data_IF_322144775551
#
_entry.id   IF_322144775551
#
_cell.length_a   1.000
_cell.length_b   1.000
_cell.length_c   1.000
_cell.angle_alpha   90.00
_cell.angle_beta   90.00
_cell.angle_gamma   90.00
#
_symmetry.space_group_name_H-M   'P 1'
#
loop_
_entity.id
_entity.type
_entity.pdbx_description
1 polymer ?
#
# COMPACT_ATOMS: atom_id res chain seq x y z
N UNK A 1 -11.34 -27.20 11.39
CA UNK A 1 -11.41 -27.09 10.15
C UNK A 1 -12.92 -26.65 9.71
N UNK A 2 -13.59 -26.68 10.13
CA UNK A 2 -14.80 -25.53 9.83
C UNK A 2 -14.56 -24.15 9.78
N UNK A 3 -13.93 -23.90 10.67
CA UNK A 3 -13.70 -22.29 10.88
C UNK A 3 -12.44 -21.58 9.34
N UNK A 4 -11.94 -22.81 8.98
CA UNK A 4 -10.95 -22.12 8.14
C UNK A 4 -11.65 -21.31 6.91
N UNK A 5 -12.07 -22.01 6.20
CA UNK A 5 -13.15 -21.14 5.24
C UNK A 5 -13.42 -19.57 5.51
N UNK A 6 -13.87 -19.44 6.95
CA UNK A 6 -14.59 -18.35 7.35
C UNK A 6 -13.42 -17.50 7.84
N UNK A 7 -12.32 -17.95 8.29
CA UNK A 7 -11.22 -17.15 8.75
C UNK A 7 -10.69 -16.93 7.40
N UNK A 8 -10.36 -17.57 6.50
CA UNK A 8 -9.65 -17.17 4.97
C UNK A 8 -10.51 -15.80 4.40
N UNK A 9 -11.97 -15.90 4.45
CA UNK A 9 -12.80 -14.61 4.26
C UNK A 9 -12.76 -13.36 4.87
N UNK A 10 -12.57 -13.80 5.83
CA UNK A 10 -12.26 -12.66 6.82
C UNK A 10 -10.78 -11.29 6.71
N UNK A 11 -9.40 -12.90 6.52
CA UNK A 11 -8.31 -12.04 6.17
C UNK A 11 -8.46 -11.38 4.65
N UNK A 12 -9.12 -12.04 3.89
CA UNK A 12 -9.35 -11.56 2.22
C UNK A 12 -10.40 -9.59 2.65
N UNK A 13 -10.70 -10.06 3.31
CA UNK A 13 -11.66 -8.26 3.87
C UNK A 13 -10.53 -7.56 4.52
N UNK A 14 -10.33 -8.06 5.26
CA UNK A 14 -9.27 -6.86 6.58
C UNK A 14 -8.29 -6.84 5.43
N UNK A 15 -7.60 -7.22 4.39
CA UNK A 15 -6.37 -7.20 3.29
C UNK A 15 -7.19 -5.71 2.54
N UNK A 16 -8.59 -5.88 2.35
CA UNK A 16 -9.74 -5.14 1.26
C UNK A 16 -9.13 -3.90 1.97
N UNK A 17 -9.38 -3.63 3.78
CA UNK A 17 -9.90 -2.57 4.23
C UNK A 17 -8.99 -1.10 4.04
N UNK A 18 -7.53 -1.41 3.88
CA UNK A 18 -6.64 -0.23 3.31
C UNK A 18 -6.73 0.88 2.71
N UNK A 19 -7.53 -0.46 1.08
CA UNK A 19 -7.61 0.36 0.05
C UNK A 19 -9.10 0.84 -0.08
N UNK A 20 -10.00 0.16 0.35
CA UNK A 20 -11.32 0.65 0.59
C UNK A 20 -11.48 2.24 1.29
N UNK A 21 -10.81 2.25 2.45
CA UNK A 21 -10.32 3.21 3.30
C UNK A 21 -9.81 4.19 2.52
N UNK A 22 -8.75 4.18 1.89
CA UNK A 22 -8.10 5.40 1.18
C UNK A 22 -8.86 5.63 -0.09
N UNK A 23 -9.39 4.86 -0.79
CA UNK A 23 -10.45 5.33 -2.13
C UNK A 23 -11.76 5.95 -1.45
N UNK A 24 -12.19 6.03 -0.49
CA UNK A 24 -13.86 6.67 0.13
C UNK A 24 -13.03 8.05 1.05
N UNK A 25 -11.86 7.97 1.35
CA UNK A 25 -10.93 9.18 1.75
C UNK A 25 -10.77 10.10 1.07
N UNK A 26 -10.37 9.67 -0.68
CA UNK A 26 -9.48 10.23 -1.36
C UNK A 26 -10.83 11.24 -2.16
N UNK A 27 -12.55 10.10 -1.79
CA UNK A 27 -13.19 11.23 -2.79
C UNK A 27 -12.95 11.42 -4.27
N UNK A 28 -12.20 10.51 -4.52
CA UNK A 28 -12.23 11.21 -6.89
C UNK A 28 -11.36 12.34 -6.96
N UNK A 29 -10.94 12.93 -6.13
CA UNK A 29 -9.83 14.19 -5.80
C UNK A 29 -9.03 13.85 -7.51
N UNK A 30 -8.16 13.08 -7.33
CA UNK A 30 -7.51 13.15 -8.66
C UNK A 30 -8.24 12.69 -10.19
N UNK A 31 -8.89 11.27 -9.98
CA UNK A 31 -9.68 11.78 -11.68
C UNK A 31 -10.09 13.28 -11.46
N UNK A 32 -10.71 13.84 -10.70
CA UNK A 32 -11.34 15.19 -11.26
C UNK A 32 -10.64 16.05 -11.87
N UNK A 33 -9.28 16.18 -10.96
CA UNK A 33 -7.81 17.18 -11.41
C UNK A 33 -8.08 16.32 -12.25
N UNK A 34 -7.78 15.59 -12.97
CA UNK A 34 -6.94 14.80 -14.21
C UNK A 34 -7.93 15.28 -15.45
N UNK A 35 -9.31 15.71 -15.18
CA UNK A 35 -10.54 16.29 -16.69
C UNK A 35 -9.61 15.22 -17.75
N UNK A 36 -9.87 14.13 -17.73
CA UNK A 36 -9.61 13.25 -18.82
C UNK A 36 -8.42 14.12 -20.03
N UNK A 37 -7.61 14.58 -19.16
CA UNK A 37 -5.89 15.04 -19.86
C UNK A 37 -5.02 13.73 -20.26
N UNK A 38 -5.80 12.49 -19.52
CA UNK A 38 -5.06 10.93 -20.02
C UNK A 38 -5.26 10.79 -21.50
N UNK A 39 -6.25 11.27 -21.98
CA UNK A 39 -6.63 10.85 -23.35
C UNK A 39 -6.12 11.97 -24.26
N UNK A 40 -5.48 11.70 -25.28
CA UNK A 40 -4.69 12.30 -26.34
C UNK A 40 -5.67 12.94 -27.25
N UNK A 41 -7.25 12.21 -27.22
CA UNK A 41 -8.18 13.06 -28.58
C UNK A 41 -9.06 14.46 -27.43
N UNK A 42 -8.28 14.89 -27.45
CA UNK A 42 -8.84 16.73 -26.91
C UNK A 42 -8.28 17.85 -27.87
N UNK A 43 -9.73 18.66 -28.37
CA UNK A 43 -8.85 19.78 -29.00
C UNK A 43 -8.09 20.62 -28.40
N UNK A 44 -7.23 21.15 -28.98
CA UNK A 44 -6.12 22.42 -28.15
C UNK A 44 -6.87 23.03 -27.33
N UNK A 45 -8.39 23.91 -27.94
CA UNK A 45 -8.96 24.62 -27.04
C UNK A 45 -9.04 24.45 -25.87
N UNK A 46 -9.78 22.81 -25.89
CA UNK A 46 -10.21 22.24 -24.56
C UNK A 46 -9.02 22.22 -23.50
N UNK A 47 -8.16 21.83 -24.43
CA UNK A 47 -6.62 21.07 -23.37
C UNK A 47 -5.88 22.52 -22.82
N UNK A 48 -5.99 23.96 -23.28
CA UNK A 48 -5.60 24.86 -22.59
C UNK A 48 -6.41 25.59 -21.77
N UNK A 49 -7.80 25.22 -22.07
CA UNK A 49 -8.75 25.97 -20.62
C UNK A 49 -8.64 24.76 -19.71
N UNK A 50 -8.56 23.39 -20.02
CA UNK A 50 -8.67 22.50 -18.48
C UNK A 50 -7.04 22.74 -18.22
N UNK A 51 -6.06 22.97 -19.23
CA UNK A 51 -4.86 23.03 -18.36
C UNK A 51 -4.60 24.60 -17.28
N UNK A 52 -4.95 25.72 -17.58
CA UNK A 52 -5.22 26.70 -17.02
C UNK A 52 -6.15 26.59 -15.59
N UNK A 53 -7.67 25.86 -15.80
CA UNK A 53 -8.13 25.39 -14.24
C UNK A 53 -7.37 24.76 -13.64
N UNK A 54 -6.19 23.71 -14.38
CA UNK A 54 -5.95 22.55 -13.16
C UNK A 54 -4.65 23.63 -12.84
N UNK A 55 -3.96 24.60 -13.57
CA UNK A 55 -2.79 25.34 -12.76
C UNK A 55 -3.59 26.41 -11.80
N UNK A 56 -4.51 27.04 -11.61
CA UNK A 56 -5.51 27.87 -11.09
C UNK A 56 -5.52 27.37 -9.68
N UNK A 57 -6.10 25.69 -9.93
CA UNK A 57 -6.13 25.19 -8.37
C UNK A 57 -5.54 24.79 -7.83
N UNK A 58 -4.27 24.26 -8.50
CA UNK A 58 -2.86 24.03 -7.54
C UNK A 58 -2.64 25.09 -7.07
N UNK A 59 -2.74 26.74 -8.09
CA UNK A 59 -2.14 27.82 -7.21
C UNK A 59 -3.42 28.48 -5.87
N UNK A 60 -4.44 28.45 -6.17
CA UNK A 60 -5.27 28.89 -5.13
C UNK A 60 -4.99 28.02 -4.03
N UNK A 61 -4.62 26.63 -4.06
CA UNK A 61 -4.64 25.44 -2.71
C UNK A 61 -3.86 25.28 -2.68
N UNK A 62 -2.11 25.53 -2.78
CA UNK A 62 -1.51 25.18 -2.47
C UNK A 62 -1.42 24.92 -0.60
N UNK A 63 -0.48 24.38 -0.32
CA UNK A 63 -0.24 24.10 0.99
C UNK A 63 -1.48 23.40 2.27
N UNK A 64 -2.41 23.34 1.47
CA UNK A 64 -3.97 22.56 1.93
C UNK A 64 -4.08 21.34 1.85
N UNK A 65 -2.91 20.60 0.67
CA UNK A 65 -3.25 19.40 0.47
C UNK A 65 -2.55 18.06 2.02
N UNK A 66 -1.87 18.39 3.01
CA UNK A 66 -1.41 17.81 3.57
C UNK A 66 -2.28 16.51 4.30
N UNK A 67 -3.17 17.34 4.87
CA UNK A 67 -4.34 16.38 5.28
C UNK A 67 -4.68 15.42 4.40
N UNK A 68 -5.15 15.64 3.35
CA UNK A 68 -5.04 14.52 1.94
C UNK A 68 -3.80 13.70 1.70
N UNK A 69 -2.74 14.17 1.98
CA UNK A 69 -1.71 12.84 2.28
C UNK A 69 -1.31 12.24 3.09
N UNK A 70 -1.64 12.61 4.29
CA UNK A 70 -1.54 12.01 5.53
C UNK A 70 -2.38 10.90 5.93
N UNK A 71 -3.63 11.45 5.07
CA UNK A 71 -4.81 9.99 5.18
C UNK A 71 -4.44 8.75 4.28
N UNK A 72 -3.37 8.80 2.91
CA UNK A 72 -2.51 8.05 2.82
C UNK A 72 -1.76 7.39 3.22
N UNK A 73 -0.67 8.04 3.81
CA UNK A 73 -0.15 7.37 4.61
C UNK A 73 -0.10 6.41 5.81
N UNK A 74 -1.49 6.80 6.67
CA UNK A 74 -2.25 6.42 7.38
C UNK A 74 -2.59 4.91 6.92
N UNK A 75 -3.15 4.68 5.59
CA UNK A 75 -3.55 3.28 4.77
C UNK A 75 -2.58 2.86 4.74
N UNK A 76 -1.22 3.20 3.74
CA UNK A 76 -0.02 2.66 4.19
C UNK A 76 0.61 1.90 5.58
N UNK A 77 0.33 2.60 6.62
CA UNK A 77 0.54 2.52 7.38
C UNK A 77 0.14 1.35 8.08
N UNK A 78 -1.39 1.79 8.67
CA UNK A 78 -2.31 0.11 8.30
C UNK A 78 -2.77 -1.05 7.62
N UNK A 79 -2.00 -0.65 6.28
CA UNK A 79 -1.51 -2.26 5.79
C UNK A 79 -0.68 -3.15 6.25
N UNK A 80 0.48 -2.00 7.04
CA UNK A 80 1.41 -2.67 7.58
C UNK A 80 1.13 -3.43 9.24
N UNK A 81 0.53 -2.87 9.50
CA UNK A 81 -0.78 -2.95 11.15
C UNK A 81 -1.29 -4.15 10.65
N UNK A 82 -2.02 -4.17 9.70
CA UNK A 82 -2.63 -5.89 9.08
C UNK A 82 -2.06 -6.57 8.64
N UNK A 83 -1.19 -6.72 7.91
CA UNK A 83 0.08 -7.84 8.00
C UNK A 83 0.12 -8.39 9.26
N UNK A 84 1.15 -7.68 9.97
CA UNK A 84 0.95 -8.21 11.07
C UNK A 84 0.45 -8.46 12.38
N UNK A 85 -0.76 -8.24 12.05
CA UNK A 85 -2.36 -8.50 12.85
C UNK A 85 -2.32 -9.77 12.10
N UNK A 86 -2.56 -10.18 10.78
CA UNK A 86 -2.96 -11.19 10.74
C UNK A 86 -2.05 -12.33 10.30
N UNK A 87 -0.86 -11.94 10.77
CA UNK A 87 0.57 -12.95 11.20
C UNK A 87 -0.38 -13.53 12.82
N UNK A 88 -0.34 -12.29 13.83
CA UNK A 88 -0.84 -13.10 14.66
C UNK A 88 -2.38 -13.64 14.86
N UNK A 89 -3.17 -13.35 13.96
CA UNK A 89 -4.33 -13.93 14.15
C UNK A 89 -3.90 -15.14 13.74
N UNK A 90 -3.21 -16.04 13.12
CA UNK A 90 -3.31 -16.88 12.56
C UNK A 90 -2.35 -17.83 13.07
N UNK A 91 -1.20 -17.14 13.99
CA UNK A 91 -0.48 -17.86 15.18
C UNK A 91 -1.40 -18.04 16.34
N UNK A 92 -2.96 -17.49 16.51
CA UNK A 92 -3.48 -17.62 17.71
C UNK A 92 -4.46 -18.32 16.98
N UNK A 93 -4.61 -18.67 15.74
CA UNK A 93 -5.50 -19.84 15.15
C UNK A 93 -4.94 -21.23 15.21
N UNK A 94 -3.95 -21.38 14.57
CA UNK A 94 -2.72 -22.45 15.43
C UNK A 94 -2.28 -22.63 16.32
N UNK A 95 -2.91 -22.07 17.91
CA UNK A 95 -2.30 -22.63 18.89
C UNK A 95 -0.73 -21.96 19.40
N UNK A 96 -0.64 -21.31 18.71
CA UNK A 96 0.97 -20.87 18.64
C UNK A 96 2.07 -21.26 17.46
N UNK A 97 1.49 -22.15 16.84
CA UNK A 97 2.93 -23.16 15.93
C UNK A 97 2.92 -22.11 14.45
N UNK A 98 2.00 -21.33 14.02
CA UNK A 98 2.29 -20.37 12.87
C UNK A 98 3.38 -19.52 12.55
N UNK A 99 4.29 -19.15 14.01
CA UNK A 99 5.00 -18.30 13.40
C UNK A 99 6.11 -19.10 13.15
N UNK A 100 6.61 -20.28 13.63
CA UNK A 100 7.77 -20.91 13.47
C UNK A 100 7.21 -22.23 12.25
N UNK A 101 6.14 -22.32 11.70
CA UNK A 101 5.62 -23.07 10.69
C UNK A 101 6.44 -22.85 9.81
N UNK A 102 6.93 -21.72 8.64
CA UNK A 102 7.61 -22.03 7.69
C UNK A 102 8.67 -22.23 8.05
N UNK A 103 9.70 -21.90 9.05
CA UNK A 103 11.40 -22.92 9.23
C UNK A 103 11.30 -23.81 9.17
N UNK A 104 10.09 -24.44 10.26
CA UNK A 104 10.08 -25.88 10.53
C UNK A 104 9.60 -26.55 9.12
N UNK A 105 9.00 -26.31 8.13
CA UNK A 105 8.91 -27.03 6.76
C UNK A 105 9.98 -26.95 5.76
N UNK A 106 11.14 -25.88 5.92
CA UNK A 106 12.28 -25.56 5.39
C UNK A 106 13.60 -26.89 5.84
N UNK A 107 13.18 -26.93 7.41
CA UNK A 107 13.64 -27.54 7.93
C UNK A 107 13.63 -29.16 7.56
N UNK A 108 12.18 -29.60 7.79
CA UNK A 108 11.33 -30.94 7.45
C UNK A 108 11.88 -31.45 5.54
N UNK A 109 12.23 -29.99 4.52
CA UNK A 109 13.07 -30.41 3.40
C UNK A 109 13.82 -30.59 3.60
N UNK A 110 14.89 -30.69 4.45
CA UNK A 110 16.50 -31.12 4.24
C UNK A 110 16.63 -32.03 5.13
N UNK A 111 15.24 -32.75 5.64
CA UNK A 111 15.59 -33.81 6.35
C UNK A 111 14.79 -35.66 5.61
N UNK A 112 15.97 -36.42 5.96
CA UNK A 112 15.64 -37.66 5.14
C UNK A 112 14.31 -38.30 5.32
N UNK A 113 13.73 -38.96 4.59
CA UNK A 113 12.42 -39.56 4.31
C UNK A 113 11.66 -40.40 5.59
N UNK A 114 12.27 -41.13 5.42
CA UNK A 114 12.23 -42.33 6.37
C UNK A 114 12.27 -41.66 8.65
N UNK A 115 12.13 -40.95 8.40
CA UNK A 115 11.82 -40.39 10.02
C UNK A 115 10.76 -39.19 10.13
N UNK A 116 10.03 -38.62 8.93
CA UNK A 116 9.26 -37.79 8.46
C UNK A 116 8.18 -37.68 9.64
N UNK A 117 7.94 -37.31 10.45
CA UNK A 117 6.94 -36.65 11.18
C UNK A 117 6.61 -35.27 10.84
N UNK A 118 5.73 -35.26 9.85
CA UNK A 118 5.47 -34.09 9.28
C UNK A 118 5.09 -32.93 10.34
N UNK A 119 5.39 -31.99 10.72
CA UNK A 119 4.97 -30.76 11.89
C UNK A 119 3.59 -30.51 11.30
N UNK A 120 3.20 -30.91 10.37
CA UNK A 120 1.97 -30.10 9.76
C UNK A 120 0.42 -31.59 10.82
N UNK A 121 0.98 -32.55 10.71
CA UNK A 121 0.25 -33.85 11.57
C UNK A 121 -0.64 -33.75 12.51
N UNK A 122 -0.25 -32.44 13.38
CA UNK A 122 -0.87 -32.11 14.46
C UNK A 122 -1.81 -30.87 14.30
N UNK A 123 -1.89 -30.10 13.36
CA UNK A 123 -3.09 -28.88 12.38
C UNK A 123 -3.44 -29.69 11.85
N UNK A 124 -2.58 -30.65 10.53
CA UNK A 124 -4.16 -30.88 9.51
C UNK A 124 -3.21 -32.58 9.32
N UNK A 125 -3.86 -33.06 10.04
CA UNK A 125 -4.14 -34.77 9.97
C UNK A 125 -4.86 -34.65 8.96
N UNK A 126 -4.48 -35.36 8.23
CA UNK A 126 -4.72 -36.70 6.74
C UNK A 126 -5.44 -37.86 6.77
N UNK A 127 -5.59 -38.13 7.83
CA UNK A 127 -5.92 -39.15 8.93
C UNK A 127 -6.41 -39.73 10.18
N UNK A 128 -7.98 -39.64 10.80
CA UNK A 128 -8.45 -39.51 12.00
C UNK A 128 -9.11 -40.75 12.30
N UNK A 129 -9.29 -41.52 13.68
CA UNK A 129 -9.84 -42.11 14.34
C UNK A 129 -11.29 -41.47 14.38
N UNK A 130 -12.18 -41.97 13.67
CA UNK A 130 -13.75 -41.81 14.15
C UNK A 130 -14.51 -42.85 14.34
N UNK A 131 -15.02 -42.37 16.17
CA UNK A 131 -15.57 -43.58 16.90
C UNK A 131 -17.30 -43.06 16.52
N UNK A 132 -17.98 -44.09 16.15
CA UNK A 132 -19.54 -44.31 15.57
C UNK A 132 -20.33 -45.39 16.67
N UNK A 133 -21.02 -44.42 16.67
CA UNK A 133 -21.99 -45.26 18.26
C UNK A 133 -23.42 -46.06 17.42
N UNK A 134 -23.56 -47.02 17.34
CA UNK A 134 -24.82 -47.28 16.89
C UNK A 134 -25.37 -48.63 18.29
N UNK A 135 -26.90 -48.66 18.06
CA UNK A 135 -27.60 -49.30 19.19
C UNK A 135 -27.62 -50.42 18.34
N UNK A 136 -27.29 -51.72 18.87
CA UNK A 136 -27.44 -53.19 18.97
C UNK A 136 -29.07 -53.61 19.00
N UNK A 137 -28.51 -55.30 18.60
CA UNK A 137 -30.23 -55.52 18.86
C UNK A 137 -30.91 -55.85 20.33
N UNK A 138 -29.59 -55.57 21.06
CA UNK A 138 -30.37 -55.76 22.28
C UNK A 138 -30.92 -54.34 22.83
N UNK A 139 -30.69 -53.78 22.44
CA UNK A 139 -30.78 -51.73 22.39
C UNK A 139 -29.47 -51.43 23.28
N UNK A 140 -28.18 -52.26 23.51
CA UNK A 140 -27.05 -51.54 23.98
C UNK A 140 -26.36 -51.12 23.36
N UNK A 141 -25.37 -49.95 23.36
CA UNK A 141 -24.60 -49.08 22.40
C UNK A 141 -23.86 -49.70 22.44
N UNK A 142 -23.43 -49.93 20.96
CA UNK A 142 -22.25 -50.34 20.47
C UNK A 142 -21.48 -49.51 19.72
N UNK A 143 -19.75 -49.41 19.92
CA UNK A 143 -19.11 -48.94 19.86
C UNK A 143 -18.11 -49.25 18.27
N UNK A 144 -17.71 -48.81 17.33
CA UNK A 144 -17.32 -48.71 16.41
C UNK A 144 -16.55 -47.77 16.13
N UNK A 145 -14.94 -48.51 15.87
CA UNK A 145 -14.22 -47.42 15.35
C UNK A 145 -13.46 -48.02 14.15
N UNK A 146 -13.43 -46.63 12.80
CA UNK A 146 -12.98 -46.54 11.46
C UNK A 146 -12.01 -45.65 11.59
N UNK A 147 -10.93 -45.63 10.72
CA UNK A 147 -10.08 -44.79 10.19
C UNK A 147 -10.97 -43.57 8.71
N UNK A 148 -11.19 -42.58 9.25
CA UNK A 148 -10.98 -41.46 8.17
C UNK A 148 -10.30 -40.72 7.81
N UNK A 149 -10.26 -40.42 6.45
CA UNK A 149 -9.73 -39.98 5.67
C UNK A 149 -10.02 -38.42 5.75
N UNK A 150 -9.17 -37.32 5.24
CA UNK A 150 -9.40 -35.70 5.52
C UNK A 150 -8.92 -35.26 4.41
N UNK A 151 -9.35 -35.39 3.06
CA UNK A 151 -8.76 -35.01 1.45
C UNK A 151 -8.38 -33.34 1.83
N UNK A 152 -9.52 -32.75 2.36
CA UNK A 152 -9.78 -31.15 2.77
C UNK A 152 -8.47 -30.54 3.40
N UNK A 153 -7.94 -31.31 4.43
CA UNK A 153 -7.11 -31.24 5.36
C UNK A 153 -5.27 -30.82 4.38
N UNK A 154 -5.35 -31.64 3.27
CA UNK A 154 -4.26 -31.42 2.21
C UNK A 154 -3.95 -30.67 1.70
N UNK A 155 -4.93 -29.37 1.24
CA UNK A 155 -5.12 -28.46 0.44
C UNK A 155 -5.31 -27.04 1.46
N UNK A 156 -5.72 -27.18 2.53
CA UNK A 156 -5.28 -26.33 3.74
C UNK A 156 -3.88 -26.44 4.15
N UNK A 157 -2.95 -27.76 4.38
CA UNK A 157 -1.80 -27.39 4.60
C UNK A 157 -0.88 -26.62 3.20
N UNK A 158 -1.12 -27.11 2.20
CA UNK A 158 -0.42 -26.18 0.72
C UNK A 158 -0.73 -24.40 0.77
N UNK A 159 -2.08 -24.33 1.78
CA UNK A 159 -2.53 -23.10 1.01
C UNK A 159 -1.99 -22.28 2.58
N UNK A 160 -1.79 -22.69 3.31
CA UNK A 160 -0.90 -21.70 5.04
C UNK A 160 0.75 -22.50 4.79
N UNK A 161 0.90 -23.05 3.98
CA UNK A 161 2.64 -23.30 3.41
C UNK A 161 3.30 -21.30 2.84
N UNK A 162 2.05 -21.52 1.47
CA UNK A 162 2.16 -20.57 0.68
C UNK A 162 1.86 -19.51 1.15
N UNK A 163 0.49 -18.60 2.17
CA UNK A 163 0.12 -17.79 3.02
C UNK A 163 1.36 -17.30 3.76
N UNK A 164 1.96 -18.32 4.73
CA UNK A 164 3.11 -17.74 5.55
C UNK A 164 4.15 -17.24 4.92
N UNK A 165 5.30 -17.83 3.87
CA UNK A 165 5.81 -16.88 3.17
C UNK A 165 5.41 -15.57 2.47
N UNK A 166 4.07 -15.71 1.80
CA UNK A 166 3.94 -14.74 1.61
C UNK A 166 3.25 -13.32 2.51
N UNK A 167 3.05 -13.78 3.82
CA UNK A 167 3.13 -12.70 4.66
C UNK A 167 4.42 -12.13 5.25
N UNK A 168 5.40 -13.14 4.78
CA UNK A 168 7.04 -12.39 5.16
C UNK A 168 7.40 -11.21 4.23
N UNK A 169 6.81 -11.82 3.28
CA UNK A 169 6.98 -11.18 1.80
C UNK A 169 6.51 -10.06 2.16
N UNK A 170 5.47 -9.64 2.10
CA UNK A 170 4.11 -8.77 1.97
C UNK A 170 4.85 -7.82 3.27
N UNK A 171 5.16 -8.37 4.54
CA UNK A 171 5.47 -7.50 5.71
C UNK A 171 6.95 -6.42 5.53
N UNK A 172 7.90 -7.18 4.82
CA UNK A 172 9.23 -6.52 4.29
C UNK A 172 8.79 -5.47 2.97
N UNK A 173 8.20 -5.72 2.27
CA UNK A 173 7.50 -5.12 1.32
C UNK A 173 6.83 -3.74 1.98
N UNK A 174 5.98 -4.22 2.74
CA UNK A 174 5.21 -2.88 3.19
C UNK A 174 6.33 -1.69 4.13
N UNK A 175 6.97 -2.62 4.90
CA UNK A 175 7.45 -2.13 5.85
C UNK A 175 8.78 -1.28 5.08
N UNK A 176 9.77 -1.64 3.76
CA UNK A 176 10.31 -1.34 2.60
C UNK A 176 9.65 0.04 2.00
N UNK A 177 8.46 0.57 1.84
CA UNK A 177 7.29 1.30 1.15
C UNK A 177 7.60 2.51 2.54
N UNK A 178 6.84 1.90 4.11
CA UNK A 178 6.54 2.75 5.00
C UNK A 178 8.57 3.22 5.40
N UNK A 179 9.45 2.86 4.86
CA UNK A 179 10.63 3.63 5.36
C UNK A 179 11.03 4.30 4.21
N UNK A 180 10.61 4.00 2.98
CA UNK A 180 10.66 5.10 1.63
C UNK A 180 10.06 6.29 1.60
N UNK A 181 8.65 6.20 2.36
CA UNK A 181 7.96 7.35 2.83
C UNK A 181 8.50 8.04 4.05
N UNK A 182 9.02 7.45 5.22
CA UNK A 182 9.55 8.23 5.92
C UNK A 182 10.56 9.24 5.59
N UNK A 183 11.76 8.32 4.96
CA UNK A 183 12.46 9.33 4.28
C UNK A 183 12.39 10.56 3.46
N UNK A 184 10.93 10.46 2.37
CA UNK A 184 10.52 11.23 1.62
C UNK A 184 10.15 12.67 2.26
N UNK A 185 9.42 12.36 3.67
CA UNK A 185 8.88 13.38 4.56
C UNK A 185 10.22 14.05 5.27
N UNK A 186 11.19 13.42 5.85
CA UNK A 186 12.30 14.28 6.25
C UNK A 186 13.26 14.85 5.16
N UNK A 187 13.39 14.03 3.94
CA UNK A 187 14.42 15.00 2.89
C UNK A 187 13.59 15.23 1.67
N UNK A 188 13.83 16.84 1.89
CA UNK A 188 13.04 17.56 0.38
C UNK A 188 14.51 17.51 -0.38
N UNK A 189 15.68 17.36 -0.49
CA UNK A 189 16.25 16.78 -1.56
C UNK A 189 16.20 15.37 -2.26
N UNK A 190 15.52 14.54 -1.29
CA UNK A 190 14.67 13.22 -2.29
C UNK A 190 13.58 13.22 -2.94
N UNK A 191 12.75 14.62 -2.30
CA UNK A 191 11.46 14.92 -3.40
C UNK A 191 12.12 15.57 -4.26
N UNK A 192 12.96 16.24 -4.60
CA UNK A 192 13.55 17.41 -5.74
C UNK A 192 14.16 15.49 -6.76
N UNK A 193 15.06 14.88 -6.31
CA UNK A 193 15.36 14.04 -7.00
C UNK A 193 14.33 12.75 -7.72
N UNK A 194 13.17 12.74 -6.51
CA UNK A 194 12.03 11.68 -7.13
C UNK A 194 10.98 12.58 -8.54
N UNK A 195 10.60 13.52 -8.50
CA UNK A 195 10.59 14.51 -9.64
C UNK A 195 11.17 14.00 -10.51
N UNK A 196 12.09 14.69 -10.22
CA UNK A 196 13.26 14.46 -11.39
C UNK A 196 13.58 13.22 -12.51
N UNK A 197 13.74 12.30 -11.31
CA UNK A 197 13.79 11.06 -12.02
C UNK A 197 12.69 10.35 -12.73
N UNK A 198 11.66 10.58 -12.49
CA UNK A 198 10.24 10.60 -13.14
C UNK A 198 9.90 11.26 -14.32
N UNK A 199 9.83 12.67 -14.01
CA UNK A 199 9.42 13.63 -14.62
C UNK A 199 10.79 14.32 -15.58
N UNK A 200 11.46 13.57 -16.19
CA UNK A 200 12.62 14.32 -17.09
C UNK A 200 12.11 15.65 -17.75
N UNK A 201 11.39 15.79 -18.95
CA UNK A 201 11.02 16.49 -19.23
C UNK A 201 10.68 18.25 -18.56
N UNK A 202 10.63 18.41 -16.99
CA UNK A 202 10.73 19.21 -16.75
C UNK A 202 12.38 19.77 -16.28
N UNK A 203 12.36 21.26 -16.56
CA UNK A 203 13.44 21.71 -16.13
C UNK A 203 13.70 21.65 -14.36
N UNK A 204 15.25 21.20 -14.30
CA UNK A 204 15.42 21.05 -12.85
C UNK A 204 14.77 22.69 -11.97
N UNK A 205 15.50 24.04 -12.20
CA UNK A 205 14.95 24.98 -11.44
C UNK A 205 13.84 25.20 -11.08
N UNK A 206 12.61 24.54 -12.63
CA UNK A 206 11.24 24.63 -11.83
C UNK A 206 10.73 23.48 -10.76
N UNK A 207 11.61 22.18 -10.42
CA UNK A 207 10.98 21.52 -9.68
C UNK A 207 11.50 21.99 -8.40
N UNK A 208 12.27 22.10 -8.42
CA UNK A 208 13.35 23.07 -7.00
C UNK A 208 12.75 24.53 -6.77
N UNK A 209 11.69 25.35 -7.48
CA UNK A 209 11.24 26.42 -6.88
C UNK A 209 9.63 25.41 -5.91
N UNK A 210 9.19 24.83 -7.05
CA UNK A 210 7.93 24.00 -6.17
C UNK A 210 8.26 23.04 -4.94
N UNK A 211 9.39 22.99 -5.19
CA UNK A 211 9.63 21.79 -4.17
C UNK A 211 10.13 22.54 -2.83
N UNK A 212 10.53 23.80 -2.63
CA UNK A 212 10.96 24.85 -1.78
C UNK A 212 9.94 25.18 -1.25
N UNK A 213 9.00 25.33 -2.12
CA UNK A 213 7.32 26.33 -1.59
C UNK A 213 6.76 25.55 -1.48
N UNK A 214 6.37 24.46 -1.61
CA UNK A 214 5.15 23.67 -1.86
C UNK A 214 5.48 22.58 0.12
N UNK A 215 4.24 22.61 0.42
CA UNK A 215 4.27 21.66 1.17
C UNK A 215 4.34 19.76 1.05
N UNK A 216 4.55 18.95 2.30
CA UNK A 216 4.26 17.27 1.54
C UNK A 216 2.95 16.91 1.06
N UNK A 217 2.29 17.78 1.18
CA UNK A 217 0.95 17.24 0.48
C UNK A 217 0.45 17.43 -1.04
N UNK A 218 0.99 18.61 -0.94
CA UNK A 218 1.36 19.38 -2.71
C UNK A 218 2.42 18.40 -3.54
N UNK A 219 3.32 18.06 -3.17
CA UNK A 219 4.63 17.34 -3.52
C UNK A 219 3.65 16.24 -3.78
N UNK A 220 3.06 15.37 -3.25
CA UNK A 220 2.10 13.62 -2.83
C UNK A 220 1.46 14.36 -4.18
N UNK A 221 0.86 15.58 -3.76
CA UNK A 221 -0.51 15.11 -5.30
C UNK A 221 0.05 15.62 -6.49
N UNK A 222 1.46 16.74 -6.48
CA UNK A 222 1.75 16.44 -7.99
C UNK A 222 2.36 15.79 -8.39
N UNK A 223 3.11 14.47 -7.28
CA UNK A 223 3.69 13.24 -7.63
C UNK A 223 2.89 12.25 -8.47
N UNK A 224 1.00 11.98 -7.62
CA UNK A 224 0.26 11.75 -8.18
C UNK A 224 -0.50 11.91 -9.36
N UNK A 225 -0.55 13.23 -9.38
CA UNK A 225 -0.66 13.85 -11.20
C UNK A 225 -0.30 13.23 -12.08
N UNK A 226 1.39 13.91 -11.67
CA UNK A 226 1.66 13.57 -12.94
C UNK A 226 2.04 11.93 -13.38
N UNK A 227 1.67 11.37 -12.56
CA UNK A 227 1.65 9.55 -12.96
C UNK A 227 0.32 9.51 -13.75
N UNK A 228 -0.54 9.90 -13.95
CA UNK A 228 -1.96 10.04 -14.69
C UNK A 228 -2.30 11.34 -15.38
N UNK A 229 -1.79 12.41 -15.93
CA UNK A 229 -1.83 13.08 -16.48
C UNK A 229 -0.37 13.22 -17.51
N UNK A 230 -1.20 13.58 -19.19
CA UNK A 230 0.02 13.26 -20.08
C UNK A 230 1.17 14.33 -19.70
N UNK A 231 2.72 13.29 -19.98
CA UNK A 231 3.49 13.70 -19.50
C UNK A 231 4.22 15.34 -19.84
N UNK A 232 3.59 15.82 -21.43
CA UNK A 232 3.88 17.06 -22.16
C UNK A 232 3.03 18.26 -21.26
N UNK A 233 1.48 17.46 -21.24
CA UNK A 233 0.56 18.59 -20.48
C UNK A 233 1.15 19.11 -18.79
N UNK A 234 1.35 18.07 -18.26
CA UNK A 234 2.00 18.35 -17.01
C UNK A 234 3.43 18.92 -16.47
N UNK A 235 4.10 18.63 -17.77
CA UNK A 235 5.45 19.52 -18.34
C UNK A 235 5.08 21.13 -18.04
N UNK A 236 4.04 21.40 -18.76
CA UNK A 236 4.12 22.86 -19.14
C UNK A 236 3.35 23.59 -18.26
N UNK A 237 2.34 22.46 -17.27
CA UNK A 237 1.69 22.83 -15.71
C UNK A 237 2.72 23.47 -14.90
N UNK A 238 3.77 22.77 -14.43
CA UNK A 238 4.57 22.41 -13.97
C UNK A 238 5.58 23.50 -13.70
N UNK A 239 5.99 24.02 -15.11
CA UNK A 239 6.80 25.14 -15.38
C UNK A 239 6.28 26.63 -15.02
N UNK A 240 5.11 26.53 -15.68
CA UNK A 240 4.15 27.71 -15.34
C UNK A 240 3.65 28.14 -13.93
N UNK A 241 3.70 26.67 -13.52
CA UNK A 241 3.50 27.02 -11.84
C UNK A 241 4.65 27.94 -10.86
N UNK A 242 5.99 26.93 -11.74
CA UNK A 242 7.29 27.62 -10.86
C UNK A 242 7.22 29.01 -11.23
N UNK A 243 7.17 29.31 -12.48
CA UNK A 243 7.35 30.88 -12.96
C UNK A 243 6.08 31.71 -11.94
N UNK A 244 5.29 31.61 -11.99
CA UNK A 244 3.99 32.05 -10.74
C UNK A 244 4.94 32.20 -9.34
N UNK A 245 5.44 30.76 -9.17
CA UNK A 245 5.70 30.95 -7.67
C UNK A 245 6.97 31.48 -7.32
N UNK A 246 7.48 31.78 -8.35
CA UNK A 246 9.25 33.14 -8.46
C UNK A 246 8.66 33.66 -8.97
N UNK A 247 7.82 34.56 -9.49
CA UNK A 247 7.40 36.19 -9.58
C UNK A 247 6.87 36.73 -7.91
N UNK A 248 6.21 35.57 -7.41
CA UNK A 248 5.60 36.10 -5.83
C UNK A 248 6.65 36.57 -5.05
N UNK A 249 8.12 35.96 -5.07
CA UNK A 249 9.40 36.25 -4.64
C UNK A 249 9.79 37.65 -4.91
N UNK A 250 9.22 38.11 -5.78
CA UNK A 250 9.73 39.39 -6.07
C UNK A 250 8.93 40.64 -5.51
N UNK A 251 7.25 40.29 -4.83
CA UNK A 251 6.57 41.54 -4.24
C UNK A 251 7.05 41.81 -3.24
N UNK A 252 7.57 40.81 -2.56
CA UNK A 252 7.90 40.81 -0.81
C UNK A 252 9.63 40.69 -0.43
N UNK A 253 10.04 41.86 -1.47
CA UNK A 253 11.60 42.30 -0.69
C UNK A 253 11.47 43.72 -0.90
N UNK A 254 11.26 44.58 0.46
CA UNK A 254 11.30 45.66 0.70
C UNK A 254 12.41 45.96 0.08
N UNK A 255 13.08 46.89 -0.56
CA UNK A 255 14.14 47.12 -1.41
C UNK A 255 14.84 47.80 -0.25
N UNK A 256 15.77 47.74 -0.21
CA UNK A 256 16.91 48.49 0.92
C UNK A 256 17.60 48.82 -0.50
N UNK A 257 17.17 50.28 -0.41
CA UNK A 257 17.72 51.58 -1.31
C UNK A 257 18.29 52.52 0.15
N UNK A 258 19.25 52.21 0.62
CA UNK A 258 19.89 53.33 1.34
C UNK A 258 20.87 54.28 0.49
N UNK A 259 20.82 55.20 0.85
CA UNK A 259 21.66 55.91 0.16
C UNK A 259 22.97 55.78 0.23
N UNK A 260 23.91 56.01 -0.39
CA UNK A 260 25.52 56.39 -0.67
C UNK A 260 25.34 57.74 -0.34
N UNK A 261 25.23 58.59 0.26
CA UNK A 261 25.42 59.80 -0.03
C UNK A 261 26.82 60.32 0.81
N UNK A 262 27.47 61.37 -0.39
CA UNK A 262 28.96 61.40 0.35
C UNK A 262 29.36 62.20 1.40
N UNK A 263 30.37 61.87 1.74
CA UNK A 263 31.09 62.43 2.95
C UNK A 263 32.56 62.48 2.68
#
# INVERSE_FOLDING_TARGET
>A
YQWVCFCLFLQAILFYTPRWLWKSWEGGKINALMMDLDVGICSEIEKKQKKKLLLDYLWDNLRYHNWWAYRYYICELLSLINVVGQMFLMNRFFDGEFMSFGFDVIKHLESDQEERMDPMIYIFPRMTKCTFFKFGVSGEVEKHDAICILPLNVVNEKIYVFLWFWFIILSILTFLTLVYRVVIIFSPRMRVYLLRMRFRLIKRDAVEVIVRRSKMGDWFLLYMLGENVDSVIFRDVMQELAIRLGQDQHHHVPGIKGEIQEA
#
